data_IF_960234097486
#
_entry.id   IF_960234097486
#
_cell.length_a   1.000
_cell.length_b   1.000
_cell.length_c   1.000
_cell.angle_alpha   90.00
_cell.angle_beta   90.00
_cell.angle_gamma   90.00
#
_symmetry.space_group_name_H-M   'P 1'
#
loop_
_entity.id
_entity.type
_entity.pdbx_description
1 polymer ?
#
# COMPACT_ATOMS: atom_id res chain seq x y z
N UNK A 1 26.07 -20.28 -16.45
CA UNK A 1 25.96 -18.49 -16.00
C UNK A 1 25.07 -18.52 -15.19
N UNK A 2 25.51 -17.72 -13.71
CA UNK A 2 25.11 -18.44 -12.24
C UNK A 2 24.32 -16.91 -12.42
N UNK A 3 23.27 -16.78 -12.27
CA UNK A 3 22.22 -16.00 -12.15
C UNK A 3 22.27 -15.48 -10.71
N UNK A 4 22.73 -13.98 -10.67
CA UNK A 4 22.28 -13.17 -9.07
C UNK A 4 21.62 -13.10 -8.72
N UNK A 5 20.91 -13.73 -7.60
CA UNK A 5 19.56 -12.91 -7.53
C UNK A 5 20.18 -11.77 -6.55
N UNK A 6 19.79 -10.39 -6.27
CA UNK A 6 19.93 -9.47 -6.00
C UNK A 6 18.71 -8.96 -5.03
N UNK A 7 18.76 -9.61 -3.80
CA UNK A 7 17.56 -9.31 -2.75
C UNK A 7 17.76 -7.77 -2.75
N UNK A 8 16.53 -6.60 -2.32
CA UNK A 8 16.85 -5.57 -2.17
C UNK A 8 17.74 -5.31 -1.57
N UNK A 9 19.07 -5.21 -1.65
CA UNK A 9 19.84 -4.92 -1.24
C UNK A 9 19.77 -3.07 -0.82
N UNK A 10 19.75 -2.87 0.17
CA UNK A 10 20.42 -1.42 0.35
C UNK A 10 21.77 -1.96 0.25
N UNK A 11 22.40 -1.49 -0.34
CA UNK A 11 24.44 -1.56 -0.45
C UNK A 11 24.78 -1.19 0.73
N UNK A 12 24.97 -2.73 1.13
CA UNK A 12 26.25 -2.76 1.80
C UNK A 12 27.31 -2.03 2.09
N UNK A 13 27.37 -0.45 2.54
CA UNK A 13 28.59 0.17 2.81
C UNK A 13 29.20 -0.76 3.65
N UNK A 14 30.55 -1.45 3.38
CA UNK A 14 31.38 -2.31 4.40
C UNK A 14 32.12 -1.59 5.38
N UNK A 15 31.73 -1.74 6.99
CA UNK A 15 32.61 -1.66 7.76
C UNK A 15 32.63 -0.01 8.13
N UNK A 16 32.23 0.93 8.33
CA UNK A 16 32.43 1.77 9.24
C UNK A 16 31.31 1.53 10.78
N UNK A 17 32.54 1.55 11.65
CA UNK A 17 32.37 0.85 13.28
C UNK A 17 30.95 1.91 13.68
N UNK A 18 30.24 1.60 14.38
CA UNK A 18 29.36 2.34 14.66
C UNK A 18 29.41 3.78 15.72
N UNK A 19 29.63 4.95 15.25
CA UNK A 19 30.31 6.13 15.80
C UNK A 19 29.35 5.96 17.10
N UNK A 20 30.06 6.08 18.36
CA UNK A 20 29.32 6.11 19.07
C UNK A 20 28.31 7.47 19.33
N UNK A 21 27.32 7.19 19.55
CA UNK A 21 26.40 8.70 19.92
C UNK A 21 27.17 9.45 20.88
N UNK A 22 26.85 10.84 20.25
CA UNK A 22 27.62 11.63 20.54
C UNK A 22 27.29 12.38 21.79
N UNK A 23 26.34 11.58 22.69
CA UNK A 23 25.77 12.21 23.58
C UNK A 23 24.61 13.21 23.29
N UNK A 24 24.14 13.86 22.72
CA UNK A 24 23.08 14.16 21.84
C UNK A 24 22.02 13.57 23.15
N UNK A 25 21.55 14.42 24.17
CA UNK A 25 20.23 13.82 24.18
C UNK A 25 18.94 14.27 23.87
N UNK A 26 18.57 13.45 22.51
CA UNK A 26 17.57 13.51 21.98
C UNK A 26 16.52 13.28 23.12
N UNK A 27 15.20 14.58 23.29
CA UNK A 27 14.63 14.60 24.10
C UNK A 27 14.18 13.20 23.33
N UNK A 28 14.17 11.54 24.91
CA UNK A 28 13.27 10.81 24.77
C UNK A 28 12.16 10.94 24.87
N UNK A 29 10.94 11.46 23.96
CA UNK A 29 9.71 11.83 23.88
C UNK A 29 9.91 10.53 24.85
N UNK A 30 9.16 10.69 26.40
CA UNK A 30 8.79 9.80 27.10
C UNK A 30 7.23 9.22 26.48
N UNK A 31 7.73 8.20 26.04
CA UNK A 31 6.47 7.87 24.85
C UNK A 31 5.50 6.73 26.32
N UNK A 32 4.79 7.38 26.93
CA UNK A 32 3.76 6.59 27.37
C UNK A 32 3.12 6.26 26.58
N UNK A 33 3.09 4.59 26.57
CA UNK A 33 2.46 3.80 25.96
C UNK A 33 1.34 4.11 25.49
N UNK A 34 0.24 4.40 24.02
CA UNK A 34 -1.05 4.75 24.04
C UNK A 34 -0.68 5.32 23.02
N UNK A 35 -1.67 6.26 22.57
CA UNK A 35 -1.79 7.59 21.55
C UNK A 35 -2.21 8.14 22.26
N UNK A 36 -2.56 9.89 21.28
CA UNK A 36 -2.91 10.90 21.41
C UNK A 36 -4.56 10.74 21.89
N UNK A 37 -5.41 11.15 22.63
CA UNK A 37 -6.70 11.86 22.72
C UNK A 37 -7.55 11.70 22.05
N UNK A 38 -7.11 11.67 20.82
CA UNK A 38 -7.87 12.03 19.65
C UNK A 38 -8.42 9.97 18.82
N UNK A 39 -7.03 9.44 19.22
CA UNK A 39 -7.14 7.90 18.74
C UNK A 39 -8.08 7.21 19.69
N UNK A 40 -8.78 6.48 19.35
CA UNK A 40 -9.79 5.60 20.16
C UNK A 40 -9.22 4.26 19.61
N UNK A 41 -9.26 3.07 20.16
CA UNK A 41 -8.63 1.60 19.69
C UNK A 41 -9.96 1.15 20.44
N UNK A 42 -10.67 1.15 19.37
CA UNK A 42 -11.83 -0.23 19.02
C UNK A 42 -11.72 -1.62 19.52
N UNK A 43 -10.54 -1.90 18.60
CA UNK A 43 -10.40 -3.50 19.27
C UNK A 43 -9.36 -3.78 18.42
N UNK A 44 -7.88 -4.71 19.53
CA UNK A 44 -6.82 -5.66 18.84
C UNK A 44 -7.05 -7.18 18.88
N UNK A 45 -6.81 -7.49 18.00
CA UNK A 45 -6.41 -8.87 17.45
C UNK A 45 -5.43 -9.52 17.17
N UNK A 46 -4.24 -10.24 17.94
CA UNK A 46 -3.30 -11.22 18.00
C UNK A 46 -3.74 -12.29 16.29
N UNK A 47 -3.38 -11.58 14.90
CA UNK A 47 -3.29 -12.58 14.04
C UNK A 47 -2.72 -13.50 14.01
N UNK A 48 -1.50 -13.64 14.12
CA UNK A 48 -0.31 -14.35 13.95
C UNK A 48 0.76 -13.98 15.44
N UNK A 49 0.70 -15.40 16.31
CA UNK A 49 2.26 -15.33 16.83
C UNK A 49 3.17 -15.31 16.56
N UNK A 50 3.71 -14.27 17.11
CA UNK A 50 5.57 -14.19 16.90
C UNK A 50 5.77 -12.89 16.13
N UNK A 51 6.88 -12.29 15.28
CA UNK A 51 7.81 -11.69 14.87
C UNK A 51 7.12 -11.38 13.18
N UNK A 52 6.71 -10.69 12.64
CA UNK A 52 6.91 -10.97 10.87
C UNK A 52 5.72 -11.57 10.21
N UNK A 53 4.26 -11.47 11.17
CA UNK A 53 3.67 -12.12 10.59
C UNK A 53 2.38 -11.59 10.19
N UNK A 54 2.13 -10.42 10.02
CA UNK A 54 0.94 -9.58 9.07
C UNK A 54 1.87 -9.08 8.42
N UNK A 55 1.41 -8.94 7.02
CA UNK A 55 1.69 -8.03 6.04
C UNK A 55 0.41 -7.18 5.80
N UNK A 56 -0.12 -6.39 4.72
CA UNK A 56 -0.89 -5.27 4.30
C UNK A 56 -2.71 -6.03 4.88
N UNK A 57 -2.99 -4.49 4.64
CA UNK A 57 -4.82 -5.16 5.04
C UNK A 57 -5.42 -4.28 4.09
N UNK A 58 -6.40 -4.70 4.19
CA UNK A 58 -7.42 -4.04 3.08
C UNK A 58 -9.32 -4.27 3.90
N UNK A 59 -9.96 -3.26 3.64
CA UNK A 59 -11.00 -3.08 4.14
C UNK A 59 -12.44 -2.63 3.22
N UNK A 60 -13.54 -3.86 3.22
CA UNK A 60 -14.22 -3.13 2.06
C UNK A 60 -15.56 -2.40 2.62
N UNK A 61 -15.42 -1.24 1.67
CA UNK A 61 -16.48 -0.17 1.58
C UNK A 61 -17.71 -0.30 1.38
N UNK A 62 -18.09 -1.50 0.71
CA UNK A 62 -19.87 -1.65 0.83
C UNK A 62 -19.72 -1.93 2.44
N UNK A 63 -21.42 -1.31 2.83
CA UNK A 63 -22.09 -1.28 4.12
C UNK A 63 -22.86 -2.46 4.77
N UNK A 64 -22.59 -3.15 3.36
CA UNK A 64 -23.36 -4.69 3.59
C UNK A 64 -22.30 -5.38 4.04
N UNK A 65 -20.63 -5.58 3.78
CA UNK A 65 -19.93 -6.13 3.80
C UNK A 65 -18.50 -5.89 4.79
N UNK A 66 -19.07 -5.99 6.03
CA UNK A 66 -17.98 -5.97 7.15
C UNK A 66 -17.02 -6.74 7.08
N UNK A 67 -15.98 -6.57 6.21
CA UNK A 67 -14.76 -7.48 6.33
C UNK A 67 -13.25 -7.08 6.15
N UNK A 68 -12.72 -7.58 6.41
CA UNK A 68 -11.40 -6.80 6.72
C UNK A 68 -10.26 -7.91 6.21
N UNK A 69 -9.24 -7.82 5.58
CA UNK A 69 -8.53 -9.44 5.42
C UNK A 69 -6.89 -8.66 5.20
N UNK A 70 -6.81 -9.52 5.87
CA UNK A 70 -5.11 -9.15 6.17
C UNK A 70 -4.27 -10.29 5.95
N UNK A 71 -3.31 -10.06 5.16
CA UNK A 71 -1.98 -10.82 4.86
C UNK A 71 -1.14 -10.82 5.65
N UNK A 72 -0.53 -12.72 5.43
CA UNK A 72 0.53 -13.23 6.54
C UNK A 72 2.04 -13.29 5.05
N UNK A 73 2.87 -12.56 5.74
CA UNK A 73 4.26 -12.29 5.57
C UNK A 73 4.96 -13.51 5.52
N UNK A 74 5.07 -14.31 6.63
CA UNK A 74 5.85 -15.78 6.33
C UNK A 74 5.31 -16.47 5.98
N UNK A 75 4.10 -16.66 6.69
CA UNK A 75 3.11 -17.90 6.85
C UNK A 75 2.23 -18.09 4.88
N UNK A 76 2.63 -17.51 4.39
CA UNK A 76 1.54 -16.90 2.49
C UNK A 76 0.35 -17.37 3.23
N UNK A 77 -0.53 -16.81 3.95
CA UNK A 77 -1.35 -17.08 4.52
C UNK A 77 -2.37 -15.46 4.05
N UNK A 78 -3.84 -15.55 4.00
CA UNK A 78 -4.98 -14.46 3.67
C UNK A 78 -5.28 -15.06 4.75
N UNK A 79 -6.15 -14.00 5.54
CA UNK A 79 -7.13 -14.14 6.68
C UNK A 79 -7.74 -13.00 6.36
N UNK A 80 -9.61 -13.55 6.60
CA UNK A 80 -10.60 -12.94 6.84
C UNK A 80 -11.35 -13.20 8.29
N UNK A 81 -11.48 -10.96 8.04
CA UNK A 81 -11.96 -11.08 9.80
C UNK A 81 -13.74 -10.74 9.71
N UNK A 82 -14.29 -11.03 10.38
CA UNK A 82 -15.93 -9.94 10.52
C UNK A 82 -15.72 -9.14 11.31
N UNK A 83 -16.07 -7.82 11.03
CA UNK A 83 -15.95 -7.02 11.88
C UNK A 83 -17.37 -6.33 12.11
N UNK A 84 -18.35 -7.04 11.36
CA UNK A 84 -19.57 -6.57 11.97
C UNK A 84 -20.35 -5.96 13.47
N UNK A 85 -19.22 -6.87 14.12
CA UNK A 85 -19.16 -6.49 15.30
C UNK A 85 -17.66 -5.36 15.78
N UNK A 86 -17.57 -3.87 15.62
CA UNK A 86 -15.96 -4.04 15.83
C UNK A 86 -15.20 -4.12 16.94
N UNK A 87 -16.19 -4.32 18.05
CA UNK A 87 -15.58 -4.72 19.69
C UNK A 87 -15.27 -6.21 19.61
N UNK A 88 -15.68 -7.04 18.96
CA UNK A 88 -15.08 -8.46 18.97
C UNK A 88 -15.38 -8.76 17.24
N UNK A 89 -14.24 -8.78 16.59
CA UNK A 89 -13.84 -9.53 15.64
C UNK A 89 -13.81 -10.73 15.24
N UNK A 90 -13.96 -10.91 14.35
CA UNK A 90 -13.96 -13.09 14.20
C UNK A 90 -13.51 -12.95 12.83
N UNK A 91 -12.44 -13.97 13.19
CA UNK A 91 -11.64 -14.56 12.40
C UNK A 91 -12.84 -15.81 11.56
N UNK A 92 -13.33 -15.42 9.89
CA UNK A 92 -13.95 -16.59 9.88
C UNK A 92 -13.60 -17.28 8.48
N UNK A 93 -11.67 -16.70 8.16
CA UNK A 93 -11.52 -17.58 6.93
C UNK A 93 -9.84 -17.24 7.68
N UNK A 94 -9.34 -18.42 7.13
CA UNK A 94 -7.75 -18.48 6.80
C UNK A 94 -7.45 -19.59 5.72
N UNK A 95 -6.79 -19.14 5.20
CA UNK A 95 -5.91 -19.85 3.79
C UNK A 95 -4.58 -19.83 3.39
N UNK A 96 -3.87 -21.01 3.58
CA UNK A 96 -2.42 -20.78 3.72
C UNK A 96 -2.38 -21.34 2.20
N UNK A 97 -1.17 -20.96 0.84
CA UNK A 97 -0.31 -21.23 0.12
C UNK A 97 0.51 -22.97 0.09
N UNK A 98 -0.44 -23.63 -0.96
CA UNK A 98 -0.32 -24.76 -0.87
C UNK A 98 1.35 -25.68 -0.92
N UNK A 99 1.80 -26.66 -0.08
CA UNK A 99 3.12 -26.48 0.09
C UNK A 99 3.89 -25.49 0.67
N UNK A 100 3.97 -24.83 1.54
CA UNK A 100 4.85 -23.44 1.80
C UNK A 100 6.18 -23.86 2.09
N UNK A 101 6.60 -25.16 2.52
CA UNK A 101 8.17 -25.25 2.63
C UNK A 101 8.92 -25.69 1.71
N UNK A 102 7.63 -25.19 0.24
CA UNK A 102 8.72 -25.31 -0.87
C UNK A 102 8.43 -24.03 -1.72
N UNK A 103 8.12 -22.91 -0.69
CA UNK A 103 7.73 -21.53 -0.98
C UNK A 103 9.03 -20.56 -0.25
N UNK A 104 9.94 -20.09 -0.88
CA UNK A 104 11.20 -18.86 0.12
C UNK A 104 11.02 -18.23 -0.97
N UNK A 105 10.73 -16.67 0.43
CA UNK A 105 10.71 -15.33 0.20
C UNK A 105 9.53 -14.25 1.08
N UNK A 106 9.24 -13.42 0.47
CA UNK A 106 8.34 -12.59 1.28
C UNK A 106 7.27 -12.74 2.21
N UNK A 107 6.25 -13.80 1.09
CA UNK A 107 5.12 -14.11 1.42
C UNK A 107 4.09 -13.89 0.72
N UNK A 108 3.12 -13.53 1.21
CA UNK A 108 1.62 -12.84 0.75
C UNK A 108 2.16 -11.01 1.69
N UNK A 109 1.68 -10.33 0.22
CA UNK A 109 1.99 -9.09 0.66
C UNK A 109 0.47 -8.23 0.35
N UNK A 110 0.55 -7.63 -0.55
CA UNK A 110 -1.08 -6.80 -0.88
C UNK A 110 -1.88 -7.37 -1.25
N UNK A 111 -3.12 -7.10 -0.57
CA UNK A 111 -4.52 -7.53 -0.81
C UNK A 111 -5.12 -6.74 -1.51
N UNK A 112 -6.43 -7.11 -2.10
CA UNK A 112 -7.31 -5.52 -2.53
C UNK A 112 -8.93 -6.57 -3.13
N UNK A 113 -9.53 -6.37 -2.75
CA UNK A 113 -10.96 -6.48 -2.78
C UNK A 113 -11.18 -5.78 -3.94
N UNK A 114 -12.50 -6.30 -5.03
CA UNK A 114 -13.20 -6.02 -6.01
C UNK A 114 -14.64 -6.69 -6.55
N UNK A 115 -15.47 -5.92 -6.89
CA UNK A 115 -16.49 -6.38 -7.26
C UNK A 115 -16.26 -6.53 -8.92
N UNK A 116 -17.30 -7.51 -9.53
CA UNK A 116 -17.71 -7.26 -10.58
C UNK A 116 -19.19 -8.17 -10.91
N UNK A 117 -19.73 -7.29 -11.02
CA UNK A 117 -21.24 -7.62 -11.17
C UNK A 117 -21.57 -7.28 -9.75
N UNK A 118 -22.83 -8.56 -9.47
CA UNK A 118 -23.23 -9.01 -8.21
C UNK A 118 -22.25 -10.11 -7.45
N UNK A 119 -20.84 -9.56 -7.81
CA UNK A 119 -20.12 -10.74 -7.04
C UNK A 119 -19.05 -10.38 -6.54
N UNK A 120 -18.66 -10.87 -5.43
CA UNK A 120 -17.26 -10.21 -4.99
C UNK A 120 -16.22 -11.16 -4.97
N UNK A 121 -15.09 -10.41 -5.21
CA UNK A 121 -13.77 -10.86 -5.15
C UNK A 121 -12.39 -10.31 -3.93
N UNK A 122 -11.57 -11.18 -3.95
CA UNK A 122 -10.55 -10.86 -3.27
C UNK A 122 -8.84 -11.42 -4.24
N UNK A 123 -7.98 -9.91 -4.12
CA UNK A 123 -6.51 -10.44 -4.96
C UNK A 123 -5.47 -10.32 -3.88
N UNK A 124 -5.04 -11.35 -3.47
CA UNK A 124 -4.01 -11.85 -2.82
C UNK A 124 -2.43 -12.03 -3.50
N UNK A 125 -2.06 -10.63 -3.73
CA UNK A 125 -0.41 -11.03 -4.60
C UNK A 125 0.78 -11.66 -3.11
N UNK A 126 1.31 -12.31 -4.22
CA UNK A 126 2.45 -13.26 -3.58
C UNK A 126 3.61 -12.71 -4.11
N UNK A 127 4.55 -12.37 -3.03
CA UNK A 127 6.40 -12.41 -3.51
C UNK A 127 7.14 -13.45 -3.32
N UNK A 128 7.91 -13.90 -4.04
CA UNK A 128 8.63 -14.91 -3.62
C UNK A 128 10.37 -14.08 -3.81
N UNK A 129 11.40 -14.94 -3.43
CA UNK A 129 12.60 -14.28 -3.41
C UNK A 129 13.48 -15.85 -4.10
N UNK A 130 12.74 -17.23 -3.55
CA UNK A 130 13.47 -18.24 -4.46
C UNK A 130 12.02 -19.60 -3.87
N UNK A 131 11.56 -19.08 -4.97
CA UNK A 131 10.23 -19.89 -5.09
C UNK A 131 10.12 -21.01 -6.37
N UNK A 132 9.88 -22.55 -5.66
CA UNK A 132 9.84 -23.93 -6.79
C UNK A 132 8.94 -24.61 -6.15
N UNK A 133 8.18 -24.78 -6.84
CA UNK A 133 7.65 -24.81 -8.79
C UNK A 133 6.76 -23.64 -8.90
N UNK A 134 6.48 -22.85 -7.92
CA UNK A 134 5.46 -21.47 -8.56
C UNK A 134 6.23 -20.40 -8.13
N UNK A 135 7.04 -19.98 -8.57
CA UNK A 135 8.40 -19.10 -8.79
C UNK A 135 7.62 -17.85 -9.56
N UNK A 136 6.61 -18.11 -10.59
CA UNK A 136 5.85 -17.60 -11.16
C UNK A 136 4.52 -16.87 -10.96
N UNK A 137 4.13 -17.81 -9.56
CA UNK A 137 2.99 -17.34 -9.39
C UNK A 137 2.98 -16.12 -8.64
N UNK A 138 1.99 -14.42 -9.33
CA UNK A 138 1.71 -13.39 -8.65
C UNK A 138 0.69 -13.24 -7.69
N UNK A 139 -0.51 -13.83 -8.26
CA UNK A 139 -1.65 -13.35 -7.74
C UNK A 139 -2.69 -14.64 -7.28
N UNK A 140 -3.26 -14.78 -6.26
CA UNK A 140 -4.55 -15.85 -6.27
C UNK A 140 -5.82 -15.12 -6.07
N UNK A 141 -6.71 -15.43 -6.55
CA UNK A 141 -7.70 -14.70 -6.85
C UNK A 141 -9.04 -15.55 -6.19
N UNK A 142 -9.73 -14.80 -4.72
CA UNK A 142 -10.63 -16.00 -4.32
C UNK A 142 -11.98 -15.29 -4.30
N UNK A 143 -13.20 -16.05 -4.89
CA UNK A 143 -14.53 -15.60 -4.62
C UNK A 143 -15.01 -15.58 -2.99
N UNK A 144 -15.35 -14.64 -2.45
CA UNK A 144 -15.72 -14.35 -1.90
C UNK A 144 -17.38 -13.92 -1.50
N UNK A 145 -18.17 -14.29 -2.68
CA UNK A 145 -19.67 -13.42 -2.72
C UNK A 145 -19.76 -13.87 -0.84
N UNK A 146 -20.12 -15.18 -0.68
CA UNK A 146 -20.61 -15.51 -0.09
C UNK A 146 -20.34 -15.86 1.36
N UNK A 147 -19.31 -14.79 1.56
CA UNK A 147 -18.93 -14.53 3.15
C UNK A 147 -20.23 -13.70 3.61
N UNK A 148 -20.28 -14.41 5.22
CA UNK A 148 -19.61 -14.83 5.97
C UNK A 148 -19.88 -16.37 6.49
N UNK A 149 -20.36 -17.56 4.99
CA UNK A 149 -20.01 -18.63 5.43
C UNK A 149 -18.28 -19.06 4.57
N UNK A 150 -18.07 -19.50 5.37
CA UNK A 150 -15.75 -19.48 5.02
C UNK A 150 -16.19 -20.94 3.94
N UNK A 151 -16.90 -21.66 4.09
CA UNK A 151 -16.82 -22.61 3.03
C UNK A 151 -17.29 -22.37 1.32
N UNK A 152 -18.21 -21.13 1.75
CA UNK A 152 -18.08 -20.23 0.20
C UNK A 152 -17.23 -19.78 -0.60
N UNK A 153 -15.86 -19.43 0.14
CA UNK A 153 -14.73 -18.97 -0.53
C UNK A 153 -14.11 -20.02 -1.39
N UNK A 154 -13.75 -19.17 -2.56
CA UNK A 154 -12.90 -20.22 -3.30
C UNK A 154 -12.04 -19.63 -4.38
N UNK A 155 -10.86 -20.57 -4.31
CA UNK A 155 -9.64 -20.22 -5.67
C UNK A 155 -10.47 -20.24 -6.75
N UNK A 156 -10.61 -19.00 -7.58
CA UNK A 156 -11.18 -18.85 -8.70
C UNK A 156 -10.08 -19.32 -10.06
N UNK A 157 -9.06 -17.96 -9.65
CA UNK A 157 -7.82 -17.87 -10.62
C UNK A 157 -6.55 -18.08 -9.64
N UNK A 158 -5.29 -18.72 -10.60
CA UNK A 158 -3.63 -17.94 -10.01
C UNK A 158 -3.29 -17.33 -11.71
N UNK A 159 -3.11 -15.69 -11.36
CA UNK A 159 -1.93 -15.19 -12.62
C UNK A 159 -0.87 -15.50 -12.38
N UNK A 160 -0.30 -15.98 -13.18
CA UNK A 160 1.20 -16.34 -13.24
C UNK A 160 1.96 -15.79 -14.27
N UNK A 161 3.29 -14.98 -13.91
CA UNK A 161 3.78 -14.50 -14.90
C UNK A 161 5.73 -14.73 -14.72
N UNK A 162 5.73 -16.22 -16.10
CA UNK A 162 6.66 -16.82 -16.01
C UNK A 162 7.96 -15.83 -16.40
N UNK A 163 7.49 -15.03 -17.40
CA UNK A 163 8.66 -14.01 -17.93
C UNK A 163 9.76 -13.09 -17.41
N UNK A 164 9.15 -13.04 -15.70
CA UNK A 164 9.78 -12.54 -14.56
C UNK A 164 9.16 -13.16 -13.21
N UNK A 165 10.30 -14.17 -12.83
CA UNK A 165 10.13 -15.09 -11.72
C UNK A 165 10.10 -14.04 -10.42
N UNK A 166 9.82 -14.42 -9.37
CA UNK A 166 9.29 -13.74 -7.96
C UNK A 166 8.21 -13.13 -7.43
N UNK A 167 7.37 -13.19 -8.71
CA UNK A 167 5.51 -12.86 -8.23
C UNK A 167 5.43 -11.45 -7.96
N UNK A 168 4.51 -10.30 -7.28
CA UNK A 168 3.98 -9.63 -7.26
C UNK A 168 4.28 -8.98 -5.87
N UNK A 169 4.59 -7.87 -6.00
CA UNK A 169 5.25 -7.53 -4.42
C UNK A 169 3.48 -6.53 -4.12
N UNK A 170 3.78 -5.49 -5.07
CA UNK A 170 1.84 -4.85 -4.70
C UNK A 170 1.20 -5.09 -5.77
N UNK A 171 -0.07 -4.60 -5.44
CA UNK A 171 -0.89 -4.61 -6.09
C UNK A 171 -2.36 -3.29 -6.23
N UNK A 172 -3.03 -2.63 -7.20
CA UNK A 172 -3.54 -2.48 -7.14
C UNK A 172 -5.11 -3.01 -7.97
N UNK A 173 -6.42 -2.41 -7.52
CA UNK A 173 -7.68 -2.31 -8.11
C UNK A 173 -8.21 -1.18 -9.00
N UNK A 174 -8.53 -0.93 -9.95
CA UNK A 174 -8.86 -0.49 -10.55
C UNK A 174 -10.40 -0.06 -11.23
N UNK A 175 -11.21 0.37 -11.06
CA UNK A 175 -12.86 0.95 -11.82
C UNK A 175 -11.98 1.86 -12.66
N UNK A 176 -11.70 1.34 -14.09
CA UNK A 176 -10.99 1.91 -15.17
C UNK A 176 -12.59 2.57 -15.64
N UNK A 177 -12.10 4.17 -16.32
CA UNK A 177 -13.13 4.66 -16.93
C UNK A 177 -14.25 4.20 -18.31
N UNK A 178 -13.03 3.18 -18.68
CA UNK A 178 -13.70 2.61 -19.77
C UNK A 178 -14.88 1.04 -19.55
N UNK A 179 -15.00 1.13 -17.95
CA UNK A 179 -16.10 0.01 -17.42
C UNK A 179 -15.42 -1.02 -16.77
N UNK A 180 -13.92 -1.56 -17.30
CA UNK A 180 -13.56 -2.49 -17.22
C UNK A 180 -12.87 -2.18 -14.91
N UNK A 181 -12.45 -3.64 -15.24
CA UNK A 181 -11.83 -3.31 -13.46
C UNK A 181 -10.30 -4.25 -13.69
N UNK A 182 -9.64 -3.42 -13.52
CA UNK A 182 -8.27 -3.64 -14.09
C UNK A 182 -7.33 -3.99 -12.61
N UNK A 183 -6.45 -5.21 -12.76
CA UNK A 183 -5.74 -5.14 -11.41
C UNK A 183 -4.30 -4.95 -12.16
N UNK A 184 -3.18 -4.32 -11.07
CA UNK A 184 -2.28 -3.10 -11.97
C UNK A 184 -1.43 -4.48 -10.60
N UNK A 185 -0.59 -4.49 -11.33
CA UNK A 185 0.82 -5.72 -10.20
C UNK A 185 2.33 -5.54 -10.75
N UNK A 186 2.88 -4.96 -9.66
CA UNK A 186 4.39 -4.82 -9.91
C UNK A 186 5.00 -6.35 -10.15
N UNK A 187 6.48 -6.01 -10.68
CA UNK A 187 6.89 -7.01 -11.15
C UNK A 187 8.19 -6.84 -11.39
N UNK A 188 9.10 -8.00 -11.02
CA UNK A 188 10.61 -7.51 -11.77
C UNK A 188 11.13 -7.24 -12.75
N UNK A 189 10.80 -6.46 -13.45
CA UNK A 189 10.39 -5.94 -14.71
C UNK A 189 10.48 -4.42 -14.66
N UNK A 190 10.82 -3.54 -15.72
CA UNK A 190 10.64 -2.12 -16.14
C UNK A 190 9.33 -1.76 -16.22
N UNK A 191 8.37 -2.32 -15.90
CA UNK A 191 7.04 -2.19 -16.23
C UNK A 191 6.09 -2.35 -14.70
N UNK A 192 4.81 -1.67 -14.79
CA UNK A 192 3.66 -2.62 -13.94
C UNK A 192 2.96 -3.48 -14.75
N UNK A 193 2.38 -4.68 -14.96
CA UNK A 193 1.63 -5.36 -15.76
C UNK A 193 0.34 -4.48 -14.90
N UNK A 194 -0.68 -4.84 -16.47
CA UNK A 194 -2.23 -4.30 -16.04
C UNK A 194 -2.89 -5.82 -16.51
N UNK A 195 -3.74 -6.54 -15.92
CA UNK A 195 -4.85 -7.12 -16.09
C UNK A 195 -6.27 -7.28 -16.20
N UNK A 196 -7.39 -7.45 -17.12
CA UNK A 196 -8.41 -7.58 -16.81
C UNK A 196 -9.39 -8.42 -16.19
N UNK A 197 -9.57 -7.98 -14.86
CA UNK A 197 -10.27 -8.81 -13.87
C UNK A 197 -11.64 -9.69 -14.18
N UNK A 198 -12.55 -8.99 -15.05
CA UNK A 198 -13.43 -9.58 -15.70
C UNK A 198 -12.88 -11.26 -16.65
N UNK A 199 -12.06 -11.05 -17.24
CA UNK A 199 -11.75 -11.70 -18.01
C UNK A 199 -10.63 -13.05 -16.66
N UNK A 200 -10.02 -12.95 -16.16
CA UNK A 200 -9.64 -13.83 -14.97
C UNK A 200 -10.72 -14.55 -14.70
N UNK A 201 -11.91 -13.73 -13.86
CA UNK A 201 -12.56 -14.01 -13.14
C UNK A 201 -13.48 -15.54 -14.09
N UNK A 202 -13.51 -14.93 -15.72
CA UNK A 202 -14.37 -15.96 -15.86
C UNK A 202 -13.62 -17.23 -16.52
N UNK A 203 -12.23 -17.14 -16.52
CA UNK A 203 -11.52 -18.21 -16.57
C UNK A 203 -10.98 -17.85 -18.20
N UNK A 204 -10.67 -19.26 -18.72
CA UNK A 204 -10.14 -19.58 -20.33
C UNK A 204 -9.25 -19.56 -19.95
N UNK A 205 -8.65 -18.71 -21.70
CA UNK A 205 -6.73 -18.64 -21.77
C UNK A 205 -6.09 -17.20 -21.11
N UNK A 206 -5.46 -17.79 -20.40
CA UNK A 206 -4.59 -17.01 -19.42
C UNK A 206 -3.58 -15.98 -20.15
N UNK A 207 -3.43 -15.71 -21.30
CA UNK A 207 -2.43 -15.29 -22.11
C UNK A 207 -3.73 -14.02 -22.63
N UNK A 208 -4.75 -14.00 -22.66
CA UNK A 208 -5.52 -12.96 -22.31
C UNK A 208 -5.88 -12.09 -21.37
N UNK A 209 -5.37 -12.86 -20.68
CA UNK A 209 -5.62 -11.80 -19.24
C UNK A 209 -5.00 -10.51 -18.52
N UNK A 210 -3.47 -10.31 -19.62
CA UNK A 210 -3.32 -9.15 -19.70
C UNK A 210 -3.23 -8.03 -20.39
N UNK A 211 -3.93 -6.92 -20.64
CA UNK A 211 -4.40 -6.07 -21.73
C UNK A 211 -3.46 -4.63 -21.34
N UNK A 212 -1.98 -4.38 -21.11
CA UNK A 212 -1.54 -3.33 -20.80
C UNK A 212 -0.31 -3.35 -20.27
N UNK A 213 0.36 -2.42 -20.19
CA UNK A 213 1.81 -2.82 -19.18
C UNK A 213 1.62 -1.18 -19.13
N UNK A 214 2.59 -0.41 -18.05
CA UNK A 214 2.70 0.83 -17.74
C UNK A 214 4.30 0.80 -17.28
N UNK A 215 5.14 1.30 -18.23
CA UNK A 215 6.36 1.28 -18.48
C UNK A 215 7.46 2.33 -17.18
N UNK A 216 8.06 1.84 -16.60
CA UNK A 216 8.84 2.56 -15.83
C UNK A 216 10.01 3.53 -16.53
N UNK A 217 9.97 4.57 -16.50
CA UNK A 217 11.17 5.51 -17.38
C UNK A 217 12.30 5.04 -16.82
N UNK A 218 13.22 5.19 -15.71
CA UNK A 218 14.10 4.46 -15.01
C UNK A 218 14.31 3.23 -16.04
N UNK A 219 15.89 3.34 -16.57
CA UNK A 219 16.44 1.89 -17.02
C UNK A 219 16.64 0.99 -16.17
N UNK A 220 16.00 -0.19 -16.53
CA UNK A 220 16.12 -1.50 -15.78
C UNK A 220 17.61 -1.54 -15.53
N UNK A 221 18.46 -1.72 -14.56
CA UNK A 221 19.89 -2.56 -14.11
C UNK A 221 19.73 -3.82 -13.00
N UNK A 222 19.54 -4.39 -13.36
CA UNK A 222 19.09 -5.86 -12.36
C UNK A 222 17.51 -5.47 -11.86
N UNK A 223 17.58 -5.22 -10.31
CA UNK A 223 16.51 -5.06 -9.44
C UNK A 223 15.89 -3.92 -10.12
N UNK A 224 16.98 -2.76 -10.18
CA UNK A 224 16.82 -1.47 -10.34
C UNK A 224 15.85 -1.18 -11.62
N UNK A 225 14.83 -0.25 -10.99
CA UNK A 225 13.93 0.12 -12.75
C UNK A 225 12.58 -0.56 -12.78
N UNK A 226 12.55 -1.24 -11.52
CA UNK A 226 11.00 -1.81 -11.69
C UNK A 226 10.22 -0.92 -10.57
N UNK A 227 8.50 -0.89 -10.37
CA UNK A 227 8.05 -0.13 -9.28
C UNK A 227 7.78 -0.72 -8.13
N UNK A 228 8.18 -0.27 -6.87
CA UNK A 228 7.79 -0.78 -5.78
C UNK A 228 6.09 -0.99 -5.80
N UNK A 229 5.27 0.06 -5.86
CA UNK A 229 4.08 0.36 -5.29
C UNK A 229 3.46 1.74 -6.40
N UNK A 230 1.90 1.82 -6.42
CA UNK A 230 1.14 2.88 -7.50
C UNK A 230 0.11 2.94 -7.13
N UNK A 231 -0.28 4.37 -7.34
CA UNK A 231 -1.52 4.20 -6.86
C UNK A 231 -2.25 5.10 -8.35
N UNK A 232 -3.62 4.35 -8.87
CA UNK A 232 -4.25 4.72 -9.46
C UNK A 232 -5.51 5.67 -8.90
N UNK A 233 -5.68 6.80 -9.93
CA UNK A 233 -7.20 7.83 -9.93
C UNK A 233 -7.58 8.20 -10.75
N UNK A 234 -8.66 8.69 -10.66
CA UNK A 234 -9.68 9.37 -11.84
C UNK A 234 -9.31 10.94 -11.61
N UNK A 235 -8.73 11.83 -12.66
CA UNK A 235 -8.48 12.85 -12.83
C UNK A 235 -9.77 13.53 -13.31
N UNK A 236 -11.16 14.10 -12.30
CA UNK A 236 -12.11 14.59 -13.18
C UNK A 236 -11.83 16.47 -13.85
N UNK A 237 -10.74 16.68 -13.22
CA UNK A 237 -10.35 18.20 -13.95
C UNK A 237 -10.23 18.28 -15.37
N UNK A 238 -9.53 16.87 -15.78
CA UNK A 238 -8.89 16.60 -16.81
C UNK A 238 -9.42 15.19 -17.49
N UNK A 239 -10.40 15.08 -16.95
CA UNK A 239 -11.03 13.39 -17.16
C UNK A 239 -10.54 12.72 -18.08
N UNK A 240 -9.25 12.05 -17.52
CA UNK A 240 -8.38 10.76 -17.51
C UNK A 240 -8.23 10.21 -16.29
N UNK A 241 -7.76 8.70 -16.29
CA UNK A 241 -7.34 7.89 -15.36
C UNK A 241 -5.54 8.40 -15.04
N UNK A 242 -5.27 8.37 -13.87
CA UNK A 242 -3.59 8.27 -14.10
C UNK A 242 -3.04 7.50 -13.15
N UNK A 243 -2.07 6.92 -13.46
CA UNK A 243 -1.31 6.23 -12.76
C UNK A 243 -0.28 7.11 -12.00
N UNK A 244 -0.12 6.68 -10.98
CA UNK A 244 1.21 7.58 -9.90
C UNK A 244 2.02 6.41 -9.32
N UNK A 245 3.03 5.93 -10.12
CA UNK A 245 3.83 4.84 -9.86
C UNK A 245 5.26 5.04 -8.80
N UNK A 246 5.70 4.67 -8.25
CA UNK A 246 6.87 4.91 -7.40
C UNK A 246 7.44 3.92 -7.43
N UNK A 247 8.84 3.61 -7.57
CA UNK A 247 10.08 3.07 -7.50
C UNK A 247 11.37 3.57 -7.83
N UNK A 248 12.07 2.85 -8.48
CA UNK A 248 13.56 2.98 -8.48
C UNK A 248 13.21 4.17 -9.94
N UNK A 249 14.44 5.27 -8.88
CA UNK A 249 14.28 6.64 -9.97
C UNK A 249 13.80 7.36 -9.85
N UNK A 250 12.45 7.15 -8.64
CA UNK A 250 11.46 8.33 -7.80
C UNK A 250 10.08 7.57 -8.48
N UNK A 251 9.30 9.32 -8.75
CA UNK A 251 7.94 8.95 -9.31
C UNK A 251 7.98 9.04 -10.11
N UNK A 252 6.75 8.33 -10.99
CA UNK A 252 6.32 8.87 -12.30
C UNK A 252 5.05 8.84 -12.83
N UNK A 253 4.67 9.41 -13.05
CA UNK A 253 2.85 9.83 -13.58
C UNK A 253 2.44 9.66 -15.05
N UNK A 254 1.47 8.94 -15.09
CA UNK A 254 0.96 8.85 -16.81
C UNK A 254 -0.39 8.51 -16.78
N UNK A 255 -0.77 9.36 -17.42
CA UNK A 255 -2.12 9.39 -18.50
C UNK A 255 -2.55 7.96 -19.01
N UNK A 256 -3.15 6.95 -18.25
CA UNK A 256 -3.54 5.88 -18.65
C UNK A 256 -5.13 5.41 -18.84
N UNK A 257 -5.83 6.90 -19.78
CA UNK A 257 -7.48 6.61 -20.07
C UNK A 257 -7.49 5.70 -21.47
N UNK A 258 -6.07 5.26 -21.84
CA UNK A 258 -5.42 4.22 -22.95
C UNK A 258 -4.68 3.45 -22.80
N UNK A 259 -5.03 2.13 -22.08
CA UNK A 259 -4.10 1.09 -21.45
C UNK A 259 -3.43 0.37 -22.49
N UNK A 260 -3.20 0.36 -23.71
CA UNK A 260 -2.73 -0.13 -24.70
C UNK A 260 -1.77 1.04 -24.96
N UNK A 261 -1.93 2.62 -24.78
CA UNK A 261 -1.14 3.34 -24.95
C UNK A 261 -0.60 4.62 -24.17
N UNK A 262 -0.20 3.85 -22.60
CA UNK A 262 0.09 4.47 -21.59
C UNK A 262 1.35 6.37 -22.15
N UNK A 263 0.30 7.27 -21.47
CA UNK A 263 1.47 8.77 -21.94
C UNK A 263 2.02 9.00 -20.63
N UNK A 264 3.27 9.18 -20.71
CA UNK A 264 4.13 10.04 -19.31
C UNK A 264 3.41 11.30 -19.25
N UNK A 265 3.08 11.53 -18.57
CA UNK A 265 2.87 13.19 -18.14
C UNK A 265 4.15 14.03 -17.52
N UNK A 266 4.50 13.81 -16.50
CA UNK A 266 5.69 14.09 -15.28
C UNK A 266 6.57 12.99 -15.15
N UNK A 267 7.50 13.29 -14.05
CA UNK A 267 8.37 12.50 -12.66
C UNK A 267 8.42 13.33 -12.17
N UNK A 268 8.69 12.76 -10.98
CA UNK A 268 9.22 13.49 -9.36
C UNK A 268 10.22 13.36 -9.17
N UNK A 269 11.52 13.56 -8.95
CA UNK A 269 12.63 13.10 -8.56
C UNK A 269 13.35 14.51 -7.86
N UNK A 270 14.46 13.90 -7.03
CA UNK A 270 15.02 15.22 -6.28
C UNK A 270 16.21 14.18 -5.29
N UNK A 271 16.42 14.60 -4.53
CA UNK A 271 17.38 14.14 -3.63
C UNK A 271 16.56 13.55 -2.75
N UNK A 272 17.53 12.37 -2.14
CA UNK A 272 16.66 11.15 -1.53
C UNK A 272 15.41 10.55 -2.00
N UNK A 273 15.00 10.30 -3.29
CA UNK A 273 14.27 10.09 -3.74
C UNK A 273 14.35 8.58 -4.77
N UNK A 274 15.66 7.90 -4.81
CA UNK A 274 16.46 6.98 -5.99
C UNK A 274 15.25 6.06 -5.61
N UNK A 275 14.86 5.61 -4.79
CA UNK A 275 13.81 4.10 -4.64
C UNK A 275 12.28 4.94 -3.57
N UNK A 276 11.70 5.50 -4.10
CA UNK A 276 10.42 5.85 -3.95
C UNK A 276 9.72 4.61 -3.95
N UNK A 277 8.97 4.52 -2.58
CA UNK A 277 7.49 3.89 -1.95
C UNK A 277 6.44 3.95 -2.57
N UNK A 278 5.66 4.88 -2.07
CA UNK A 278 4.35 5.17 -2.44
C UNK A 278 4.02 6.64 -2.34
N UNK A 279 3.16 6.94 -3.50
CA UNK A 279 2.70 8.15 -3.73
C UNK A 279 0.89 8.22 -3.68
N UNK A 280 -0.26 8.98 -3.06
CA UNK A 280 -1.23 9.08 -3.35
C UNK A 280 -1.44 10.87 -3.36
N UNK A 281 -2.57 11.27 -4.79
CA UNK A 281 -2.53 12.31 -5.07
C UNK A 281 -4.17 12.63 -4.11
N UNK A 282 -4.12 14.16 -4.12
CA UNK A 282 -5.62 14.66 -3.68
C UNK A 282 -6.43 14.57 -4.78
N UNK A 283 -7.66 14.45 -4.21
CA UNK A 283 -9.05 14.13 -5.49
C UNK A 283 -8.91 15.20 -6.79
N UNK A 284 -8.07 15.99 -6.49
CA UNK A 284 -7.85 16.84 -7.66
C UNK A 284 -7.08 16.59 -8.56
N UNK A 285 -6.06 15.53 -7.98
CA UNK A 285 -4.69 15.49 -8.99
C UNK A 285 -3.47 16.27 -8.57
N UNK A 286 -4.08 17.36 -7.84
CA UNK A 286 -3.29 19.05 -8.20
C UNK A 286 -2.07 19.08 -6.81
N UNK A 287 -2.09 17.94 -5.97
CA UNK A 287 -1.07 18.07 -4.86
C UNK A 287 -0.96 16.41 -4.64
N UNK A 288 0.01 15.72 -4.42
CA UNK A 288 0.39 14.62 -3.80
C UNK A 288 1.30 14.75 -2.22
N UNK A 289 0.77 13.56 -1.47
CA UNK A 289 1.96 12.88 -0.54
C UNK A 289 2.76 11.29 -1.31
N UNK A 290 3.79 11.96 -0.72
CA UNK A 290 4.78 10.74 -0.87
C UNK A 290 5.77 10.55 0.03
N UNK A 291 6.14 8.84 -0.40
CA UNK A 291 6.31 8.51 1.01
C UNK A 291 8.09 7.41 0.54
N UNK A 292 9.24 7.19 1.35
CA UNK A 292 10.46 6.99 0.98
C UNK A 292 10.72 5.92 2.59
N UNK A 293 10.65 4.62 1.62
CA UNK A 293 10.89 3.83 3.22
C UNK A 293 12.60 3.59 3.40
N UNK A 294 12.97 4.68 4.23
CA UNK A 294 14.32 5.33 4.55
C UNK A 294 14.40 5.98 6.03
N UNK A 295 15.24 5.64 6.86
CA UNK A 295 15.68 6.53 8.09
C UNK A 295 15.68 7.58 7.31
N UNK A 296 15.58 8.86 8.03
CA UNK A 296 16.13 10.24 8.13
C UNK A 296 15.11 10.94 7.27
N UNK A 297 13.84 10.24 6.41
CA UNK A 297 13.62 10.89 5.48
C UNK A 297 11.68 10.86 5.41
N UNK A 298 11.81 12.25 5.72
CA UNK A 298 9.92 12.65 6.07
C UNK A 298 9.25 11.96 4.41
N UNK A 299 7.65 11.96 5.06
CA UNK A 299 7.08 12.18 3.99
C UNK A 299 6.76 13.57 3.15
N UNK A 300 6.37 13.89 1.87
CA UNK A 300 6.84 15.01 1.32
C UNK A 300 5.55 15.40 0.91
N UNK A 301 5.21 16.45 0.59
CA UNK A 301 3.65 17.34 -0.09
C UNK A 301 4.32 17.66 -1.37
N UNK A 302 3.94 17.85 -2.30
CA UNK A 302 4.09 18.01 -3.71
C UNK A 302 2.89 18.73 -4.35
N UNK A 303 2.80 20.39 -5.09
CA UNK A 303 2.38 20.53 -6.01
C UNK A 303 2.41 20.31 -7.34
N UNK A 304 1.80 19.45 -7.62
CA UNK A 304 1.67 18.89 -9.21
C UNK A 304 0.86 20.13 -10.12
N UNK A 305 0.45 20.96 -9.68
CA UNK A 305 -0.70 21.87 -10.31
C UNK A 305 -0.01 22.19 -11.85
N UNK A 306 1.20 22.94 -11.80
CA UNK A 306 1.86 23.14 -13.23
C UNK A 306 2.43 21.69 -14.13
N UNK A 307 2.58 20.75 -13.43
CA UNK A 307 3.23 19.71 -13.83
C UNK A 307 1.75 18.52 -14.72
N UNK A 308 0.52 18.84 -14.28
CA UNK A 308 -0.46 18.30 -14.73
C UNK A 308 -1.03 19.54 -15.48
N UNK A 309 -0.92 20.54 -15.53
CA UNK A 309 -1.28 21.37 -16.57
C UNK A 309 -0.19 21.15 -18.24
N UNK A 310 0.57 20.06 -17.74
CA UNK A 310 1.89 20.24 -18.63
C UNK A 310 2.71 21.24 -19.12
N UNK A 311 2.96 22.25 -18.43
CA UNK A 311 4.01 23.16 -17.93
C UNK A 311 5.15 22.58 -17.31
N UNK A 312 5.42 21.56 -16.73
CA UNK A 312 6.71 21.13 -15.91
C UNK A 312 6.42 19.61 -16.46
N UNK A 313 7.59 19.07 -16.44
CA UNK A 313 8.07 17.45 -16.78
C UNK A 313 8.80 17.27 -15.48
N UNK A 314 9.04 17.94 -14.54
CA UNK A 314 9.88 16.78 -13.81
C UNK A 314 9.54 18.20 -12.06
N UNK A 315 8.96 17.55 -11.24
CA UNK A 315 8.62 18.29 -9.95
C UNK A 315 10.13 17.55 -8.97
N UNK A 316 10.76 18.52 -8.23
CA UNK A 316 11.81 18.29 -7.75
C UNK A 316 12.05 19.24 -6.40
N UNK A 317 11.04 20.04 -6.37
CA UNK A 317 11.08 20.66 -4.80
C UNK A 317 9.55 20.10 -4.20
N UNK A 318 9.63 19.85 -2.47
CA UNK A 318 8.37 19.77 -2.09
C UNK A 318 8.15 20.77 -1.45
N UNK A 319 6.96 21.01 -1.63
CA UNK A 319 6.25 22.15 -1.00
C UNK A 319 6.02 22.30 0.73
N UNK A 320 6.20 21.31 0.95
CA UNK A 320 6.48 21.02 2.58
C UNK A 320 6.95 19.44 2.93
N UNK A 321 6.63 18.84 4.44
CA UNK A 321 7.40 17.75 4.29
C UNK A 321 6.83 17.79 6.18
N UNK A 322 6.58 16.38 6.51
CA UNK A 322 6.08 15.87 7.73
C UNK A 322 6.84 14.50 7.88
N UNK A 323 6.62 14.35 9.46
CA UNK A 323 7.30 13.09 10.17
C UNK A 323 6.94 12.67 11.67
N UNK A 324 7.00 11.66 12.09
CA UNK A 324 6.77 11.60 13.95
C UNK A 324 7.68 11.64 14.17
N UNK A 325 8.55 10.72 13.85
CA UNK A 325 10.34 10.36 14.31
C UNK A 325 10.84 10.64 13.08
N UNK A 326 12.12 11.65 12.99
CA UNK A 326 12.95 11.30 11.68
C UNK A 326 13.67 10.38 11.76
N UNK A 327 13.72 9.28 12.98
CA UNK A 327 14.60 8.47 13.00
C UNK A 327 14.12 7.32 12.57
N UNK A 328 13.19 6.95 12.93
CA UNK A 328 12.17 5.83 12.07
C UNK A 328 11.51 6.05 10.50
N UNK A 329 11.15 5.12 9.97
CA UNK A 329 10.80 5.18 8.89
C UNK A 329 9.28 4.78 8.87
N UNK A 330 8.56 5.17 7.67
CA UNK A 330 7.13 5.41 7.46
C UNK A 330 7.15 3.66 6.19
N UNK A 331 5.68 3.02 6.00
CA UNK A 331 6.05 2.15 5.36
C UNK A 331 4.45 2.41 4.43
N UNK A 332 3.27 2.33 4.62
CA UNK A 332 2.49 2.91 3.84
C UNK A 332 1.69 4.31 4.10
N UNK A 333 0.38 4.96 3.68
CA UNK A 333 -0.09 5.72 4.00
C UNK A 333 -1.54 5.55 3.13
N UNK A 334 -2.74 5.80 3.95
CA UNK A 334 -3.85 6.14 2.61
C UNK A 334 -4.10 7.26 2.99
N UNK A 335 -4.62 8.34 2.23
CA UNK A 335 -5.01 9.52 2.08
C UNK A 335 -7.15 9.63 1.55
N UNK A 336 -7.60 10.37 3.06
CA UNK A 336 -9.34 11.32 2.88
C UNK A 336 -9.12 12.21 2.98
N UNK A 337 -8.77 13.35 2.12
CA UNK A 337 -8.12 14.43 2.28
C UNK A 337 -9.47 15.11 2.64
N UNK A 338 -8.83 16.08 4.19
CA UNK A 338 -7.20 16.59 4.29
C UNK A 338 -6.51 15.41 5.04
N UNK A 339 -6.93 14.37 5.60
CA UNK A 339 -6.01 13.80 6.36
C UNK A 339 -5.48 12.78 5.54
N UNK A 340 -4.18 12.08 6.65
CA UNK A 340 -3.07 11.39 5.83
C UNK A 340 -3.05 10.12 7.20
N UNK A 341 -3.23 9.02 6.78
CA UNK A 341 -3.79 7.97 8.20
C UNK A 341 -1.95 7.05 7.39
N UNK A 342 -1.35 6.80 8.15
CA UNK A 342 0.13 6.49 8.18
C UNK A 342 0.54 5.28 9.34
N UNK A 343 0.52 4.14 8.34
CA UNK A 343 1.26 3.05 9.19
C UNK A 343 3.12 3.30 9.54
N UNK A 344 3.28 3.71 10.20
CA UNK A 344 4.79 4.22 10.66
C UNK A 344 5.49 3.33 11.22
N UNK A 345 5.85 1.67 10.86
CA UNK A 345 6.69 1.00 11.70
C UNK A 345 5.93 1.11 13.22
N UNK A 346 7.57 1.30 13.85
CA UNK A 346 7.89 1.21 15.25
C UNK A 346 6.61 2.11 16.35
N UNK A 347 6.51 3.14 14.98
CA UNK A 347 5.68 4.32 15.50
C UNK A 347 4.13 4.36 15.61
N UNK A 348 3.46 2.99 14.78
CA UNK A 348 2.55 2.63 14.90
C UNK A 348 1.31 3.69 13.65
N UNK A 349 0.21 4.25 14.53
CA UNK A 349 -0.57 4.73 13.76
C UNK A 349 -0.39 6.29 13.93
N UNK A 350 0.23 6.59 12.66
CA UNK A 350 0.38 8.32 12.49
C UNK A 350 -1.05 9.04 11.29
N UNK A 351 -1.59 10.04 11.98
CA UNK A 351 -2.20 10.71 11.29
C UNK A 351 -1.76 12.39 11.39
N UNK A 352 -1.85 12.98 10.22
CA UNK A 352 -1.34 14.64 9.96
C UNK A 352 -2.31 14.80 9.12
N UNK A 353 -2.79 16.24 9.12
CA UNK A 353 -3.99 16.98 9.08
C UNK A 353 -3.16 17.89 7.41
N UNK A 354 -3.29 17.54 6.21
CA UNK A 354 -3.38 18.64 4.97
C UNK A 354 -4.15 19.93 4.83
N UNK A 355 -4.93 20.10 5.90
CA UNK A 355 -5.78 21.28 5.24
C UNK A 355 -5.14 22.73 5.02
N UNK A 356 -3.74 22.86 5.35
CA UNK A 356 -2.99 23.74 4.68
C UNK A 356 -1.69 22.86 4.32
N UNK A 357 -1.56 22.22 3.06
CA UNK A 357 -0.56 21.67 2.69
C UNK A 357 0.71 21.99 2.67
N UNK A 358 0.78 23.31 3.19
CA UNK A 358 2.28 23.93 3.02
C UNK A 358 2.45 23.61 4.62
N UNK A 359 1.68 23.38 5.68
CA UNK A 359 2.02 23.26 6.75
C UNK A 359 1.06 22.31 7.49
N UNK A 360 1.78 20.98 7.11
CA UNK A 360 0.91 19.34 7.53
C UNK A 360 1.20 19.68 9.14
N UNK A 361 0.45 19.07 9.89
CA UNK A 361 0.00 18.96 11.12
C UNK A 361 -0.50 17.78 11.90
N UNK A 362 0.61 17.09 12.86
CA UNK A 362 0.12 15.65 13.33
C UNK A 362 -1.24 16.16 13.88
N UNK A 363 -2.49 15.08 13.86
CA UNK A 363 -3.35 15.20 14.55
C UNK A 363 -3.98 14.35 15.02
N UNK A 364 -3.39 13.47 15.29
CA UNK A 364 -3.59 11.97 16.30
C UNK A 364 -2.54 11.02 15.71
N UNK A 365 -2.59 10.09 16.92
CA UNK A 365 -1.11 8.60 16.39
C UNK A 365 -1.81 7.67 17.43
N UNK A 366 -0.94 6.55 17.56
CA UNK A 366 -1.45 5.62 18.34
C UNK A 366 0.07 4.37 18.69
N UNK A 367 0.41 4.47 18.92
CA UNK A 367 1.83 3.43 19.26
C UNK A 367 0.87 1.74 19.10
N UNK A 368 1.41 0.96 18.22
CA UNK A 368 1.06 -0.53 18.37
C UNK A 368 1.28 -1.62 18.66
N UNK A 369 3.21 -0.91 19.20
CA UNK A 369 3.63 -2.12 19.08
C UNK A 369 4.50 -1.62 20.40
N UNK A 370 5.34 -2.26 21.50
CA UNK A 370 5.99 -2.09 22.60
C UNK A 370 7.37 -2.13 21.70
N UNK A 371 7.79 -1.82 20.70
CA UNK A 371 9.18 -2.02 19.91
C UNK A 371 9.85 -0.80 20.93
N UNK A 372 11.07 -1.20 21.12
CA UNK A 372 11.72 -0.28 21.20
C UNK A 372 13.08 0.27 20.35
N UNK A 373 12.46 1.61 20.31
CA UNK A 373 13.06 2.73 19.20
C UNK A 373 14.64 2.14 19.22
N UNK A 374 15.35 1.26 19.07
CA UNK A 374 16.76 0.30 18.83
C UNK A 374 17.08 1.45 17.75
N UNK A 375 17.89 2.41 17.91
CA UNK A 375 18.17 3.19 16.69
C UNK A 375 19.42 3.17 16.60
N UNK A 376 19.66 2.73 14.81
CA UNK A 376 20.78 2.55 14.65
C UNK A 376 20.54 1.35 13.06
N UNK A 377 21.66 1.81 12.41
CA UNK A 377 21.81 0.54 11.26
C UNK A 377 22.58 -0.46 11.68
N UNK A 378 22.53 -1.06 12.96
CA UNK A 378 22.76 -2.21 14.00
C UNK A 378 22.36 -3.67 14.30
N UNK A 379 22.77 -4.16 13.11
CA UNK A 379 22.04 -5.83 12.74
C UNK A 379 23.84 -5.74 13.08
N UNK A 380 23.75 -7.26 13.63
CA UNK A 380 25.22 -7.90 14.06
C UNK A 380 24.75 -9.09 12.88
N UNK A 381 26.38 -9.14 12.33
CA UNK A 381 26.85 -9.91 10.80
C UNK A 381 26.29 -11.20 11.00
N UNK A 382 25.73 -11.80 12.28
CA UNK A 382 25.56 -13.08 12.81
C UNK A 382 23.90 -13.54 12.13
N UNK A 383 22.86 -12.29 12.10
CA UNK A 383 21.59 -12.73 12.20
C UNK A 383 20.96 -12.16 10.42
N UNK A 384 21.63 -12.21 9.55
CA UNK A 384 21.24 -11.52 8.31
C UNK A 384 19.88 -10.23 8.62
N UNK A 385 19.82 -9.87 7.32
CA UNK A 385 19.13 -8.87 7.08
C UNK A 385 17.83 -8.46 8.43
N UNK A 386 16.69 -9.62 8.22
CA UNK A 386 15.96 -9.38 9.45
C UNK A 386 16.12 -9.25 10.68
N UNK A 387 17.24 -9.55 11.24
CA UNK A 387 17.51 -9.19 12.56
C UNK A 387 18.47 -8.11 12.62
N UNK A 388 18.12 -7.10 11.53
CA UNK A 388 19.37 -6.21 11.63
C UNK A 388 18.60 -4.73 11.60
N UNK A 389 17.24 -5.11 11.20
CA UNK A 389 17.29 -3.66 10.94
C UNK A 389 15.14 -3.78 12.30
N UNK A 390 15.57 -3.59 13.29
CA UNK A 390 14.84 -3.08 14.09
C UNK A 390 13.51 -2.47 13.81
N UNK A 391 13.50 -1.42 13.26
CA UNK A 391 12.94 -0.30 13.14
C UNK A 391 12.28 -0.37 11.68
N UNK A 392 12.32 -2.06 10.94
CA UNK A 392 11.17 -2.57 9.93
C UNK A 392 10.28 -3.33 10.80
N UNK A 393 10.07 -3.15 11.71
CA UNK A 393 8.96 -3.70 12.90
C UNK A 393 7.62 -2.98 13.03
N UNK A 394 6.48 -3.51 13.51
CA UNK A 394 5.28 -2.62 13.87
C UNK A 394 4.23 -2.36 13.06
N UNK A 395 3.67 -1.38 12.66
CA UNK A 395 2.79 -0.93 11.97
C UNK A 395 3.02 -0.99 10.04
N UNK A 396 2.35 -1.93 9.52
CA UNK A 396 2.83 -2.29 7.98
C UNK A 396 1.55 -1.67 7.27
N UNK A 397 0.48 -1.98 7.40
CA UNK A 397 -0.63 -1.74 6.76
C UNK A 397 -1.59 -0.94 6.99
N UNK A 398 -2.16 0.41 6.13
CA UNK A 398 -3.28 1.03 6.83
C UNK A 398 -4.82 0.78 5.63
N UNK A 399 -5.72 0.69 6.10
CA UNK A 399 -6.87 1.03 5.53
C UNK A 399 -7.79 1.78 6.29
N UNK A 400 -9.23 2.81 5.48
CA UNK A 400 -9.97 3.46 5.76
C UNK A 400 -11.04 3.30 5.19
N UNK A 401 -11.88 3.40 6.39
CA UNK A 401 -13.67 2.91 5.92
C UNK A 401 -14.58 4.26 5.50
N UNK A 402 -14.84 4.59 4.52
CA UNK A 402 -14.84 5.56 4.18
C UNK A 402 -16.72 6.07 4.52
N UNK A 403 -17.38 5.06 5.01
CA UNK A 403 -18.79 5.97 5.15
C UNK A 403 -18.71 6.18 6.77
N UNK A 404 -18.43 5.46 7.59
CA UNK A 404 -17.78 5.36 9.05
C UNK A 404 -16.79 6.17 9.74
N UNK A 405 -15.48 6.06 8.98
CA UNK A 405 -14.10 6.40 9.39
C UNK A 405 -13.75 5.60 10.34
N UNK A 406 -14.13 3.99 9.99
CA UNK A 406 -12.70 3.26 10.75
C UNK A 406 -11.90 2.95 10.26
N UNK A 407 -10.67 3.00 11.09
CA UNK A 407 -9.29 2.78 10.77
C UNK A 407 -8.95 1.59 11.11
N UNK A 408 -8.60 0.60 10.02
CA UNK A 408 -7.83 -0.94 10.36
C UNK A 408 -6.63 -0.33 10.02
N UNK A 409 -5.30 -1.60 11.09
CA UNK A 409 -4.18 -1.21 10.64
C UNK A 409 -3.52 -2.55 10.82
N UNK A 410 -3.00 -3.21 10.24
CA UNK A 410 -1.88 -4.35 10.49
C UNK A 410 -0.88 -4.19 10.87
N UNK A 411 -0.11 -4.36 12.51
CA UNK A 411 1.60 -4.59 13.24
C UNK A 411 1.61 -6.04 12.57
N UNK A 412 3.09 -5.95 12.06
CA UNK A 412 3.87 -7.18 12.33
C UNK A 412 3.99 -8.14 12.75
N UNK A 413 3.97 -7.70 14.11
CA UNK A 413 4.16 -8.01 15.72
C UNK A 413 2.65 -8.51 16.49
N UNK A 414 1.55 -7.62 16.30
CA UNK A 414 0.68 -7.14 17.21
C UNK A 414 -0.63 -7.85 16.67
N UNK A 415 -0.67 -7.69 15.09
CA UNK A 415 -1.81 -7.79 14.33
C UNK A 415 -2.38 -6.83 13.77
N UNK A 416 -3.84 -7.76 14.09
CA UNK A 416 -5.15 -6.64 13.48
C UNK A 416 -5.57 -5.21 14.75
N UNK A 417 -5.59 -3.92 14.17
CA UNK A 417 -5.76 -2.87 15.49
C UNK A 417 -6.99 -2.06 14.50
N UNK A 418 -8.38 -1.94 15.44
CA UNK A 418 -9.54 -0.84 14.80
C UNK A 418 -9.21 -0.16 15.43
N UNK A 419 -9.42 1.47 14.93
CA UNK A 419 -9.63 2.74 15.46
C UNK A 419 -10.80 3.67 15.35
N UNK A 420 -10.59 4.48 15.89
CA UNK A 420 -11.98 5.74 15.45
C UNK A 420 -10.83 6.97 15.84
N UNK A 421 -11.30 8.06 15.05
CA UNK A 421 -10.75 9.69 15.54
C UNK A 421 -12.06 10.24 15.30
N UNK A 422 -11.33 11.06 16.83
CA UNK A 422 -12.86 12.14 17.00
C UNK A 422 -12.57 13.50 15.85
N UNK A 423 -13.07 13.89 15.31
CA UNK A 423 -13.41 14.91 13.93
C UNK A 423 -13.27 13.83 12.94
N UNK A 424 -13.15 12.80 12.47
CA UNK A 424 -13.66 12.04 11.49
C UNK A 424 -14.40 11.02 11.78
N UNK A 425 -15.17 11.51 10.85
CA UNK A 425 -16.86 10.48 10.90
C UNK A 425 -16.53 9.45 9.37
N UNK A 426 -15.67 9.78 8.55
CA UNK A 426 -16.05 9.13 7.06
C UNK A 426 -15.66 9.90 5.57
N UNK A 427 -15.50 9.63 4.82
CA UNK A 427 -14.86 10.48 3.87
C UNK A 427 -15.87 10.49 2.56
N UNK A 428 -16.75 11.48 2.05
CA UNK A 428 -17.49 11.74 1.51
C UNK A 428 -16.67 12.05 -0.13
N UNK A 429 -15.40 12.67 -0.17
CA UNK A 429 -14.94 13.23 -0.97
C UNK A 429 -15.09 11.90 -2.37
N UNK A 430 -14.63 12.09 -3.36
CA UNK A 430 -13.46 11.66 -4.30
C UNK A 430 -12.38 10.86 -4.25
N UNK A 431 -12.50 9.67 -3.66
CA UNK A 431 -11.34 9.48 -3.33
C UNK A 431 -11.06 7.88 -4.59
N UNK A 432 -9.74 7.76 -4.59
CA UNK A 432 -9.53 6.40 -5.66
C UNK A 432 -10.62 4.64 -5.09
N UNK A 433 -10.93 4.92 -3.84
CA UNK A 433 -11.34 4.41 -2.69
C UNK A 433 -12.60 4.02 -4.17
N UNK A 434 -12.51 3.06 -4.63
CA UNK A 434 -13.71 2.83 -5.63
C UNK A 434 -15.30 2.05 -5.66
N UNK A 435 -15.96 2.88 -5.78
CA UNK A 435 -17.52 3.08 -6.49
C UNK A 435 -17.20 2.04 -7.75
N UNK A 436 -17.20 0.38 -7.29
CA UNK A 436 -16.93 -0.85 -8.51
C UNK A 436 -18.52 -0.68 -9.07
N UNK A 437 -19.16 -0.29 -8.51
CA UNK A 437 -20.67 -0.34 -9.43
C UNK A 437 -21.32 0.87 -10.09
N UNK A 438 -20.25 2.39 -9.70
CA UNK A 438 -20.37 3.46 -11.01
C UNK A 438 -19.43 3.82 -11.64
N UNK A 439 -18.27 3.47 -11.06
CA UNK A 439 -17.27 3.60 -11.42
C UNK A 439 -16.24 4.96 -11.53
N UNK A 440 -15.85 5.69 -11.70
CA UNK A 440 -14.96 7.02 -11.18
C UNK A 440 -15.62 7.91 -11.96
N UNK A 441 -15.99 8.09 -13.55
CA UNK A 441 -17.03 8.79 -13.69
C UNK A 441 -17.94 9.80 -13.63
N UNK A 442 -19.01 8.75 -13.10
CA UNK A 442 -20.09 8.33 -12.20
C UNK A 442 -19.58 9.07 -10.62
N UNK A 443 -19.29 8.30 -9.70
CA UNK A 443 -18.51 8.65 -8.37
C UNK A 443 -18.05 10.37 -8.72
N UNK A 444 -17.34 10.61 -9.26
CA UNK A 444 -16.90 12.33 -9.64
C UNK A 444 -18.21 13.46 -9.74
N UNK A 445 -18.98 12.77 -10.68
CA UNK A 445 -20.54 13.36 -10.66
C UNK A 445 -21.80 13.58 -9.96
N UNK A 446 -21.01 12.48 -8.87
CA UNK A 446 -21.83 12.71 -7.66
C UNK A 446 -21.78 13.32 -6.07
N UNK A 447 -20.26 13.97 -6.38
CA UNK A 447 -19.26 14.81 -5.59
C UNK A 447 -19.79 16.34 -5.66
N UNK A 448 -21.17 16.67 -6.17
CA UNK A 448 -21.12 18.17 -6.62
C UNK A 448 -21.79 18.60 -5.15
N UNK A 449 -20.92 19.18 -4.34
CA UNK A 449 -21.73 19.93 -2.92
C UNK A 449 -23.12 20.43 -2.92
N UNK A 450 -23.87 20.17 -2.29
CA UNK A 450 -24.85 20.73 -2.65
C UNK A 450 -25.39 21.92 -1.78
N UNK A 451 -24.56 22.91 -2.66
CA UNK A 451 -24.25 24.70 -1.43
C UNK A 451 -25.74 25.25 -1.84
N UNK A 452 -26.61 24.38 -1.50
CA UNK A 452 -27.93 24.77 -1.42
C UNK A 452 -28.56 24.07 0.04
N UNK A 453 -27.52 24.37 1.13
CA UNK A 453 -28.31 24.37 2.47
C UNK A 453 -27.84 25.46 3.32
N UNK A 454 -28.94 26.52 3.78
CA UNK A 454 -28.99 27.54 4.24
C UNK A 454 -28.20 27.89 5.61
#
# INVERSE_FOLDING_TARGET
MRALFVIAAVLGIAGVAPAQDPGVAVPHFDQKRGGSEKIHVMHHVVTHPGAWKAADIEIEQDRNRPYVYVSGFTNFDAQIYDIRDVSNPKKIFDWTIENPELHRGIGAMDGKYFKIGDRYYYAQSYQFMQGSPDQDLGAVIFDVTGLPDPASVKVVARIRYPQAPGGFHNSFVYKHSDGRTLYFATVNQQQALVYDLAKVVKGGDPSTWLVGTVPNPTPFKGFAGSYHDFYIAWDPGRQRDVFYGAGLGGYSVWDITHIDAPKQLFTITGLGLDIAHTITPSPDGNTAVTETEYQYTPLRVWDLTDAQAGKMKNVDIPISAWTADWRDLSHNHEVRWPYVFVSAYEDGLQVFDLTDPKHPKTDGYYYTCECEHEHGFGGTPDNGWQATNSVEQGAFGVDVRNYDGLIVLSDMRTGLWLFKMDGFNGYTGVSSVQDFDRGPVAAAKAVVPDDTRP
#
